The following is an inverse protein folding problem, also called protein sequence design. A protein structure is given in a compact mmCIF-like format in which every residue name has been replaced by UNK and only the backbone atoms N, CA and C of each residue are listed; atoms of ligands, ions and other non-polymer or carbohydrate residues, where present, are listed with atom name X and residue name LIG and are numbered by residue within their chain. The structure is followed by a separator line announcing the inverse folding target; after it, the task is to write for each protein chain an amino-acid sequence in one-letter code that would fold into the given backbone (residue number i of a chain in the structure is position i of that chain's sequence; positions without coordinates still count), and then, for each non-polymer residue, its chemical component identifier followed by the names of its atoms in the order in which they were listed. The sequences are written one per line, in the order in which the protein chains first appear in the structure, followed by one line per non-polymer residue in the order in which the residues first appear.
data_IF_110583572920
#
_entry.id   IF_110583572920
#
_cell.length_a   1.000
_cell.length_b   1.000
_cell.length_c   1.000
_cell.angle_alpha   90.00
_cell.angle_beta   90.00
_cell.angle_gamma   90.00
#
_symmetry.space_group_name_H-M   'P 1'
#
loop_
_entity.id
_entity.type
_entity.pdbx_description
1 polymer ?
#
# COMPACT_ATOMS: atom_id res chain seq x y z
N UNK A 1 -22.35 -31.57 1.02
CA UNK A 1 -22.53 -30.25 1.44
C UNK A 1 -21.14 -29.64 0.35
N UNK A 2 -21.70 -28.36 -0.22
CA UNK A 2 -20.57 -28.07 -1.39
C UNK A 2 -19.88 -26.81 -0.82
N UNK A 3 -18.54 -27.86 -0.55
CA UNK A 3 -17.27 -26.37 0.16
C UNK A 3 -17.56 -25.34 -1.07
N UNK A 4 -18.07 -24.23 -0.73
CA UNK A 4 -18.06 -22.60 -1.18
C UNK A 4 -16.69 -22.30 -1.18
N UNK A 5 -15.49 -22.27 -2.10
CA UNK A 5 -14.27 -22.38 -1.89
C UNK A 5 -14.21 -20.69 -2.20
N UNK A 6 -14.13 -19.78 -0.96
CA UNK A 6 -13.99 -18.60 -0.86
C UNK A 6 -13.20 -17.53 -2.54
N UNK A 7 -14.59 -17.71 -3.40
CA UNK A 7 -14.21 -16.71 -4.06
C UNK A 7 -13.08 -15.45 -3.75
N UNK A 8 -11.89 -15.26 -4.03
CA UNK A 8 -11.34 -14.13 -3.57
C UNK A 8 -12.04 -13.50 -4.82
N UNK A 9 -12.47 -12.10 -4.10
CA UNK A 9 -13.49 -10.87 -4.24
C UNK A 9 -12.87 -10.87 -5.94
N UNK A 10 -12.93 -11.04 -6.99
CA UNK A 10 -12.78 -10.93 -8.40
C UNK A 10 -11.90 -9.05 -8.55
N UNK A 11 -12.98 -8.31 -7.89
CA UNK A 11 -12.60 -6.98 -7.71
C UNK A 11 -11.53 -6.32 -6.95
N UNK A 12 -10.91 -7.18 -5.63
CA UNK A 12 -10.17 -7.04 -5.04
C UNK A 12 -8.58 -7.19 -6.03
N UNK A 13 -8.37 -8.50 -6.61
CA UNK A 13 -7.90 -8.72 -6.98
C UNK A 13 -7.53 -8.02 -8.52
N UNK A 14 -8.69 -7.79 -9.05
CA UNK A 14 -8.61 -6.42 -10.43
C UNK A 14 -8.10 -5.09 -9.70
N UNK A 15 -8.62 -4.75 -8.70
CA UNK A 15 -7.48 -3.55 -7.67
C UNK A 15 -6.64 -3.51 -7.89
N UNK A 16 -5.98 -4.57 -7.31
CA UNK A 16 -4.74 -4.61 -6.90
C UNK A 16 -3.53 -4.68 -8.30
N UNK A 17 -3.83 -5.64 -8.87
CA UNK A 17 -3.37 -5.50 -10.21
C UNK A 17 -3.34 -4.41 -11.18
N UNK A 18 -4.77 -3.20 -11.08
CA UNK A 18 -4.23 -2.10 -12.04
C UNK A 18 -3.58 -1.31 -10.94
N UNK A 19 -3.29 -1.47 -9.63
CA UNK A 19 -2.20 -0.96 -8.70
C UNK A 19 -1.20 -1.10 -8.76
N UNK A 20 -0.37 -2.49 -8.94
CA UNK A 20 0.48 -2.83 -9.47
C UNK A 20 1.37 -2.26 -10.97
N UNK A 21 0.31 -2.24 -11.96
CA UNK A 21 0.64 -2.04 -13.14
C UNK A 21 0.83 -0.08 -13.05
N UNK A 22 -0.25 0.98 -12.35
CA UNK A 22 0.17 2.01 -12.21
C UNK A 22 1.34 2.03 -11.38
N UNK A 23 2.05 1.61 -10.44
CA UNK A 23 3.18 1.73 -10.04
C UNK A 23 4.42 1.42 -11.03
N UNK A 24 4.26 0.35 -11.70
CA UNK A 24 5.34 0.14 -12.56
C UNK A 24 5.26 1.58 -13.90
N UNK A 25 4.35 1.51 -14.35
CA UNK A 25 4.46 2.60 -14.91
C UNK A 25 4.41 4.04 -14.79
N UNK A 26 4.61 4.37 -13.31
CA UNK A 26 5.10 5.71 -12.59
C UNK A 26 6.89 4.74 -12.58
N UNK A 27 7.52 3.83 -11.93
CA UNK A 27 8.20 3.57 -11.94
C UNK A 27 9.36 4.22 -13.71
N UNK A 28 8.30 3.71 -14.26
CA UNK A 28 9.43 3.30 -15.57
C UNK A 28 9.46 5.21 -16.49
N UNK A 29 8.15 6.12 -16.22
CA UNK A 29 8.25 7.15 -16.25
C UNK A 29 9.00 8.24 -15.57
N UNK A 30 9.51 7.83 -14.53
CA UNK A 30 10.43 8.14 -13.38
C UNK A 30 12.16 8.22 -14.25
N UNK A 31 11.96 6.68 -14.42
CA UNK A 31 13.07 6.23 -14.61
C UNK A 31 13.59 6.67 -16.43
N UNK A 32 12.67 6.70 -17.05
CA UNK A 32 12.69 7.83 -18.45
C UNK A 32 12.76 9.24 -18.12
N UNK A 33 12.30 9.94 -17.30
CA UNK A 33 12.52 11.44 -16.47
C UNK A 33 13.93 11.94 -16.61
N UNK A 34 14.90 10.91 -15.81
CA UNK A 34 15.55 11.19 -14.97
C UNK A 34 16.80 10.84 -16.04
N UNK A 35 16.33 9.86 -17.45
CA UNK A 35 17.40 9.48 -18.67
C UNK A 35 17.66 10.45 -19.62
N UNK A 36 16.32 11.37 -20.02
CA UNK A 36 16.27 12.41 -20.68
C UNK A 36 16.11 13.59 -20.16
N UNK A 37 17.35 14.15 -19.27
CA UNK A 37 17.34 15.16 -19.06
C UNK A 37 17.38 16.39 -19.78
N UNK A 38 16.60 16.74 -20.64
CA UNK A 38 16.73 17.86 -21.53
C UNK A 38 16.05 19.05 -20.85
N UNK A 39 16.07 20.02 -21.62
CA UNK A 39 15.39 21.75 -20.88
C UNK A 39 14.35 21.49 -20.43
N UNK A 40 13.89 22.03 -19.15
CA UNK A 40 12.61 21.98 -18.62
C UNK A 40 11.81 23.02 -19.56
N UNK A 41 10.93 22.04 -20.13
CA UNK A 41 9.53 22.34 -21.03
C UNK A 41 8.96 22.98 -19.80
N UNK A 42 7.74 23.96 -20.48
CA UNK A 42 6.75 24.98 -19.36
C UNK A 42 5.94 24.44 -19.21
N UNK A 43 5.84 23.03 -18.19
CA UNK A 43 5.00 22.49 -17.72
C UNK A 43 4.96 22.29 -16.22
N UNK A 44 3.66 22.42 -16.36
CA UNK A 44 3.11 22.68 -14.08
C UNK A 44 3.80 21.41 -13.57
N UNK A 45 4.66 20.63 -14.10
CA UNK A 45 5.51 19.55 -12.84
C UNK A 45 6.94 20.20 -12.89
N UNK A 46 7.20 21.24 -13.70
CA UNK A 46 8.73 22.08 -14.19
C UNK A 46 9.50 22.04 -12.71
N UNK A 47 8.46 22.47 -11.87
CA UNK A 47 9.25 22.52 -10.33
C UNK A 47 9.50 21.23 -8.82
N UNK A 48 8.61 20.54 -9.62
CA UNK A 48 8.44 18.83 -9.12
C UNK A 48 9.42 18.28 -9.41
N UNK A 49 9.81 18.42 -10.96
CA UNK A 49 11.26 17.55 -11.56
C UNK A 49 12.38 18.40 -10.65
N UNK A 50 12.19 19.58 -11.36
CA UNK A 50 13.36 20.23 -10.50
C UNK A 50 14.11 19.66 -8.97
N UNK A 51 13.00 19.62 -8.00
CA UNK A 51 13.64 19.66 -6.41
C UNK A 51 13.68 18.09 -7.02
N UNK A 52 13.12 17.19 -7.61
CA UNK A 52 13.87 15.71 -7.90
C UNK A 52 14.86 15.58 -8.44
N UNK A 53 15.40 16.50 -9.53
CA UNK A 53 17.31 16.34 -10.07
C UNK A 53 18.17 16.73 -9.05
N UNK A 54 17.54 17.72 -7.98
CA UNK A 54 18.33 18.27 -7.43
C UNK A 54 18.54 16.83 -6.11
N UNK A 55 17.78 15.66 -6.04
CA UNK A 55 17.59 14.94 -5.01
C UNK A 55 17.48 13.58 -5.49
N UNK A 56 18.34 13.62 -6.84
CA UNK A 56 18.13 12.23 -7.89
C UNK A 56 18.30 10.81 -7.00
N UNK A 57 19.52 11.34 -6.70
CA UNK A 57 20.12 9.72 -5.73
C UNK A 57 19.47 9.22 -4.83
N UNK A 58 18.47 10.48 -3.41
CA UNK A 58 17.46 9.96 -2.91
C UNK A 58 16.03 9.58 -3.08
N UNK A 59 15.80 9.69 -4.57
CA UNK A 59 14.68 9.45 -5.63
C UNK A 59 14.92 7.93 -5.88
N UNK A 60 15.97 7.82 -6.54
CA UNK A 60 16.78 6.89 -6.65
C UNK A 60 16.95 5.33 -5.70
N UNK A 61 17.52 5.88 -4.89
CA UNK A 61 17.04 5.18 -3.39
C UNK A 61 15.99 4.59 -2.92
N UNK A 62 14.64 5.72 -3.12
CA UNK A 62 13.92 5.10 -2.84
C UNK A 62 13.10 4.25 -3.74
N UNK A 63 12.64 4.50 -5.09
CA UNK A 63 11.85 4.23 -6.18
C UNK A 63 12.11 2.65 -6.73
N UNK A 64 14.03 2.65 -6.60
CA UNK A 64 14.61 0.95 -6.45
C UNK A 64 13.99 -0.18 -6.18
N UNK A 65 14.20 0.39 -4.74
CA UNK A 65 13.80 -0.67 -3.16
C UNK A 65 12.33 -1.26 -3.20
N UNK A 66 11.65 0.51 -3.40
CA UNK A 66 9.84 0.13 -3.25
C UNK A 66 9.54 -0.42 -5.00
N UNK A 67 10.05 -0.24 -5.82
CA UNK A 67 9.47 -1.47 -7.07
C UNK A 67 9.97 -2.73 -7.05
N UNK A 68 11.47 -2.79 -6.39
CA UNK A 68 11.40 -4.87 -5.91
C UNK A 68 10.75 -5.27 -4.95
N UNK A 69 10.56 -3.94 -3.63
CA UNK A 69 9.22 -4.64 -2.92
C UNK A 69 7.82 -4.87 -3.48
N UNK A 70 7.14 -3.96 -3.98
CA UNK A 70 6.05 -4.15 -5.09
C UNK A 70 6.00 -6.01 -5.88
N UNK A 71 6.80 -6.42 -6.70
CA UNK A 71 7.17 -7.52 -7.40
C UNK A 71 7.21 -8.65 -6.00
N UNK A 72 8.23 -8.42 -5.12
CA UNK A 72 8.20 -9.24 -4.02
C UNK A 72 7.22 -9.40 -2.79
N UNK A 73 6.18 -8.50 -2.95
CA UNK A 73 4.92 -8.49 -2.10
C UNK A 73 3.71 -9.66 -3.02
N UNK A 74 3.70 -9.25 -4.16
CA UNK A 74 3.10 -10.28 -5.07
C UNK A 74 3.36 -11.63 -4.97
N UNK A 75 4.60 -12.16 -5.06
CA UNK A 75 5.32 -13.14 -4.67
C UNK A 75 5.25 -13.87 -3.26
N UNK A 76 5.21 -13.03 -2.11
CA UNK A 76 4.92 -13.33 -1.10
C UNK A 76 3.75 -13.76 -0.43
N UNK A 77 2.41 -12.90 -1.10
CA UNK A 77 1.00 -12.98 -0.85
C UNK A 77 0.17 -14.28 -1.86
N UNK A 78 0.54 -14.05 -3.28
CA UNK A 78 -0.19 -15.28 -4.00
C UNK A 78 0.65 -16.68 -4.06
N UNK A 79 2.51 -16.82 -3.37
CA UNK A 79 2.97 -18.19 -3.30
C UNK A 79 2.89 -18.35 -1.88
N UNK A 80 2.01 -19.81 -1.78
CA UNK A 80 1.75 -20.14 -0.45
C UNK A 80 4.03 -20.86 -0.21
N UNK A 81 4.60 -21.07 -1.27
CA UNK A 81 6.38 -21.73 -0.55
C UNK A 81 6.84 -21.09 -1.63
N UNK A 82 8.18 -20.01 -0.76
CA UNK A 82 9.01 -19.16 -1.31
C UNK A 82 10.11 -19.11 -0.04
N UNK A 83 10.94 -18.82 -1.04
CA UNK A 83 12.33 -19.28 -0.14
C UNK A 83 12.76 -18.44 0.74
N UNK A 84 13.22 -18.68 2.10
CA UNK A 84 13.31 -17.49 3.48
C UNK A 84 14.05 -16.26 3.11
N UNK A 85 15.18 -16.80 2.02
CA UNK A 85 15.54 -15.22 1.45
C UNK A 85 14.87 -14.26 0.09
N UNK A 86 13.44 -14.71 0.16
CA UNK A 86 12.50 -13.52 -0.23
C UNK A 86 12.38 -13.20 0.81
N UNK A 87 11.59 -13.43 1.79
CA UNK A 87 11.42 -12.91 3.12
C UNK A 87 12.09 -12.23 3.17
N UNK A 88 12.98 -12.80 3.68
CA UNK A 88 14.33 -11.50 4.47
C UNK A 88 14.46 -10.15 3.28
N UNK A 89 14.06 -10.21 1.83
CA UNK A 89 14.61 -9.56 0.97
C UNK A 89 13.06 -8.39 1.35
N UNK A 90 12.10 -9.31 1.25
CA UNK A 90 10.74 -8.36 1.27
C UNK A 90 10.88 -7.50 2.63
N UNK A 91 10.86 -8.00 4.23
CA UNK A 91 11.53 -6.78 5.02
C UNK A 91 12.56 -6.17 5.14
N UNK A 92 13.84 -6.87 4.58
CA UNK A 92 14.80 -5.24 4.00
C UNK A 92 14.42 -4.02 3.08
N UNK A 93 14.26 -4.89 1.82
CA UNK A 93 13.70 -3.54 1.27
C UNK A 93 12.29 -2.71 1.16
N UNK A 94 10.92 -3.48 2.45
CA UNK A 94 10.48 -2.53 2.67
C UNK A 94 10.63 -1.43 3.65
N UNK A 95 11.52 -2.06 4.60
CA UNK A 95 12.20 -1.06 5.59
C UNK A 95 12.91 -0.11 5.48
N UNK A 96 13.86 -0.29 4.24
CA UNK A 96 14.34 0.58 3.05
C UNK A 96 13.59 1.65 2.60
N UNK A 97 12.22 1.32 2.02
CA UNK A 97 11.42 2.29 1.10
C UNK A 97 10.76 3.30 2.24
N UNK A 98 10.80 2.59 3.63
CA UNK A 98 9.34 3.10 4.24
C UNK A 98 10.95 4.26 5.33
N UNK A 99 11.65 3.89 5.22
CA UNK A 99 12.93 5.24 5.96
C UNK A 99 13.32 5.92 5.08
N UNK A 100 13.15 5.64 3.77
CA UNK A 100 13.16 6.39 2.69
C UNK A 100 12.40 7.36 2.54
N UNK A 101 11.13 6.96 2.33
CA UNK A 101 9.83 7.77 2.22
C UNK A 101 9.75 8.83 3.25
N UNK A 102 10.29 8.50 4.85
CA UNK A 102 10.88 9.69 5.36
C UNK A 102 11.42 10.65 5.35
N UNK A 103 12.34 9.88 4.63
CA UNK A 103 13.53 11.29 4.82
C UNK A 103 13.04 11.99 3.15
N UNK A 104 12.04 11.45 2.04
CA UNK A 104 11.91 12.21 0.87
C UNK A 104 10.24 13.29 1.70
N UNK A 105 9.36 12.99 2.81
CA UNK A 105 8.28 13.89 3.39
C UNK A 105 9.23 15.70 3.74
N UNK A 106 10.53 15.52 4.13
CA UNK A 106 10.98 16.37 5.14
C UNK A 106 10.77 16.80 3.80
N UNK A 107 11.32 16.89 2.30
CA UNK A 107 10.85 17.87 0.99
C UNK A 107 9.84 17.98 0.59
N UNK A 108 8.58 17.51 1.10
CA UNK A 108 7.11 17.69 0.93
C UNK A 108 6.54 19.12 -0.19
N UNK A 109 6.34 18.77 -1.11
CA UNK A 109 5.88 19.99 -1.67
C UNK A 109 4.46 20.25 -1.68
N UNK A 110 3.37 19.21 -1.31
CA UNK A 110 2.19 19.45 -0.59
C UNK A 110 2.33 20.18 0.58
N UNK A 111 3.19 20.45 0.95
CA UNK A 111 3.57 21.35 2.50
C UNK A 111 2.80 20.61 3.21
N UNK A 112 2.15 21.19 4.42
CA UNK A 112 2.06 20.55 5.89
C UNK A 112 0.87 19.13 5.92
N UNK A 113 0.11 19.36 5.00
CA UNK A 113 -1.05 17.85 4.58
C UNK A 113 -0.17 16.81 4.11
N UNK A 114 0.26 17.02 3.22
CA UNK A 114 0.68 16.04 2.23
C UNK A 114 2.06 14.99 3.60
N UNK A 115 2.94 15.86 4.26
CA UNK A 115 4.00 15.65 5.33
C UNK A 115 2.76 14.55 6.18
N UNK A 116 1.57 15.15 6.88
CA UNK A 116 0.66 14.66 7.95
C UNK A 116 0.08 13.41 7.38
N UNK A 117 -0.03 13.13 5.98
CA UNK A 117 -0.84 12.19 5.67
C UNK A 117 0.83 10.79 5.61
N UNK A 118 1.82 11.70 4.62
CA UNK A 118 2.99 10.32 4.39
C UNK A 118 3.14 9.70 6.30
N UNK A 119 3.56 10.90 7.18
CA UNK A 119 3.63 10.59 8.73
C UNK A 119 3.22 9.36 8.95
N UNK A 120 1.67 9.65 8.79
CA UNK A 120 0.85 8.48 9.58
C UNK A 120 0.53 6.73 8.81
N UNK A 121 0.58 7.03 7.47
CA UNK A 121 0.97 5.92 6.60
C UNK A 121 2.20 5.20 6.63
N UNK A 122 2.94 6.11 6.49
CA UNK A 122 4.09 5.02 6.70
C UNK A 122 4.63 4.67 8.06
N UNK A 123 4.18 5.76 8.86
CA UNK A 123 4.32 4.65 10.69
C UNK A 123 3.28 3.39 10.56
N UNK A 124 2.25 3.44 10.01
CA UNK A 124 1.02 2.03 10.38
C UNK A 124 2.01 1.17 9.22
N UNK A 125 2.25 1.44 7.81
CA UNK A 125 3.54 0.40 6.84
C UNK A 125 4.36 0.23 7.81
N UNK A 126 5.30 0.66 8.29
CA UNK A 126 6.31 -0.09 9.17
C UNK A 126 5.77 -0.63 10.63
N UNK A 127 4.85 -0.26 10.90
CA UNK A 127 4.20 -0.78 11.95
C UNK A 127 3.81 -2.15 11.89
N UNK A 128 3.22 -2.51 10.42
CA UNK A 128 2.54 -3.73 9.94
C UNK A 128 3.69 -4.85 9.65
N UNK A 129 4.66 -3.82 8.80
CA UNK A 129 5.85 -4.61 8.60
C UNK A 129 6.45 -5.41 9.64
N UNK A 130 7.03 -4.39 11.16
CA UNK A 130 7.33 -5.09 12.39
C UNK A 130 6.59 -6.25 12.59
N UNK A 131 5.44 -6.09 13.03
CA UNK A 131 4.03 -6.80 13.10
C UNK A 131 4.67 -8.00 12.53
N UNK A 132 4.32 -7.94 11.48
CA UNK A 132 4.59 -9.34 9.95
C UNK A 132 5.86 -9.47 10.85
N UNK A 133 7.04 -9.07 11.03
CA UNK A 133 8.22 -9.79 10.85
C UNK A 133 8.28 -10.61 12.65
N UNK A 134 7.49 -10.19 13.57
CA UNK A 134 7.89 -10.51 14.67
C UNK A 134 6.89 -12.00 14.86
N UNK A 135 5.66 -11.73 14.05
CA UNK A 135 5.00 -12.97 13.98
C UNK A 135 5.76 -13.86 13.11
N UNK A 136 6.12 -13.57 11.70
CA UNK A 136 7.12 -14.94 10.76
C UNK A 136 8.08 -15.51 11.95
N UNK A 137 8.94 -14.43 12.87
CA UNK A 137 9.81 -15.32 13.77
C UNK A 137 9.26 -15.96 14.64
N UNK A 138 8.04 -15.84 15.35
CA UNK A 138 7.27 -16.84 16.22
C UNK A 138 6.05 -17.76 15.48
N UNK A 139 6.48 -18.27 14.18
CA UNK A 139 5.95 -19.29 13.63
C UNK A 139 4.63 -19.03 13.02
N UNK A 140 4.23 -18.01 13.31
CA UNK A 140 2.74 -17.40 13.64
C UNK A 140 2.53 -17.41 12.08
N UNK A 141 2.37 -17.91 10.83
CA UNK A 141 2.26 -18.32 9.70
C UNK A 141 0.38 -17.24 8.93
N UNK A 142 -0.59 -17.09 10.02
CA UNK A 142 -1.82 -16.61 9.88
C UNK A 142 -1.82 -14.92 9.71
N UNK A 143 -0.69 -14.56 11.15
CA UNK A 143 -0.93 -13.66 11.51
C UNK A 143 0.24 -12.75 10.69
N UNK A 144 0.93 -13.60 10.74
CA UNK A 144 1.89 -13.23 9.38
C UNK A 144 1.77 -12.74 7.91
N UNK A 145 0.68 -13.62 7.61
CA UNK A 145 -0.13 -12.85 6.20
C UNK A 145 -0.73 -11.84 6.15
N UNK A 146 -1.74 -11.75 7.69
CA UNK A 146 -2.94 -10.74 7.79
C UNK A 146 -2.09 -9.75 8.00
N UNK A 147 -0.96 -9.31 8.39
CA UNK A 147 0.03 -8.12 8.90
C UNK A 147 0.67 -7.41 7.40
N UNK A 148 1.16 -8.73 6.49
CA UNK A 148 1.75 -8.28 5.69
C UNK A 148 0.74 -7.98 4.55
N UNK A 149 -0.61 -8.27 4.34
CA UNK A 149 -1.55 -8.61 3.63
C UNK A 149 -2.04 -6.59 4.04
N UNK A 150 -2.34 -5.94 4.95
CA UNK A 150 -2.37 -4.55 5.58
C UNK A 150 -1.12 -3.91 5.03
N UNK A 151 -0.28 -4.06 5.12
CA UNK A 151 1.33 -3.39 4.89
C UNK A 151 1.00 -2.76 3.24
N UNK A 152 0.90 -4.31 2.47
CA UNK A 152 0.71 -4.50 0.86
C UNK A 152 -0.62 -3.41 0.84
N UNK A 153 -1.61 -3.23 1.29
CA UNK A 153 -2.61 -2.73 1.15
C UNK A 153 -2.00 -1.30 0.99
N UNK A 154 -1.50 -0.49 2.21
CA UNK A 154 -1.07 0.60 2.98
C UNK A 154 0.00 1.17 1.33
N UNK A 155 0.88 0.17 1.10
CA UNK A 155 1.71 0.73 -0.29
C UNK A 155 0.82 0.87 -1.41
N UNK A 156 -0.01 0.06 -1.60
CA UNK A 156 -0.94 0.38 -3.02
C UNK A 156 -1.65 1.32 -2.60
N UNK A 157 -1.86 2.44 -2.08
CA UNK A 157 -2.42 3.44 -1.48
C UNK A 157 -1.68 4.59 -2.36
N UNK A 158 -0.28 4.65 -2.18
CA UNK A 158 0.67 5.57 -3.07
C UNK A 158 0.38 5.29 -4.61
N UNK A 159 -0.18 4.07 -5.45
CA UNK A 159 -0.08 3.77 -6.88
C UNK A 159 -2.04 4.36 -6.44
N UNK A 160 -2.66 4.34 -5.62
CA UNK A 160 -4.21 4.96 -5.96
C UNK A 160 -4.00 6.48 -5.75
N UNK A 161 -3.25 7.22 -5.15
CA UNK A 161 -3.20 8.70 -5.43
C UNK A 161 -2.44 8.98 -6.32
N UNK A 162 -2.21 7.91 -7.68
CA UNK A 162 -1.77 8.81 -8.96
C UNK A 162 -2.64 9.09 -9.93
N UNK A 163 -3.79 8.39 -9.74
CA UNK A 163 -4.71 8.42 -10.70
C UNK A 163 -5.63 9.58 -10.19
N UNK A 164 -5.92 9.43 -8.61
CA UNK A 164 -6.44 10.10 -8.20
C UNK A 164 -5.85 11.53 -8.45
N UNK A 165 -4.28 12.19 -7.90
CA UNK A 165 -3.95 13.40 -9.23
C UNK A 165 -3.97 13.88 -10.16
N UNK A 166 -3.93 12.71 -11.08
CA UNK A 166 -4.23 12.70 -12.82
C UNK A 166 -5.85 13.19 -12.94
N UNK A 167 -6.78 12.80 -11.95
CA UNK A 167 -8.12 13.25 -12.41
C UNK A 167 -8.08 14.31 -11.83
N UNK A 168 -7.63 14.69 -10.58
CA UNK A 168 -7.76 16.41 -10.27
C UNK A 168 -6.93 17.33 -10.98
N UNK A 169 -5.93 16.97 -11.53
CA UNK A 169 -5.05 17.64 -12.38
C UNK A 169 -6.22 17.97 -13.98
N UNK A 170 -6.33 16.97 -14.36
CA UNK A 170 -7.71 16.76 -15.40
C UNK A 170 -9.33 17.88 -15.52
N UNK A 171 -9.26 17.83 -14.22
CA UNK A 171 -10.53 18.97 -13.79
C UNK A 171 -10.06 19.81 -12.39
N UNK A 172 -8.61 20.15 -13.25
CA UNK A 172 -8.04 21.66 -12.11
C UNK A 172 -8.98 23.25 -13.26
N UNK A 173 -9.11 22.95 -14.36
CA UNK A 173 -10.10 23.79 -15.14
C UNK A 173 -11.33 24.19 -14.31
N UNK A 174 -11.83 23.14 -13.67
CA UNK A 174 -13.23 23.15 -13.12
C UNK A 174 -13.59 23.54 -11.78
N UNK A 175 -12.19 23.49 -10.74
CA UNK A 175 -11.85 23.43 -9.48
C UNK A 175 -11.14 24.44 -8.60
N UNK A 176 -10.31 25.42 -9.11
CA UNK A 176 -9.80 26.53 -9.06
C UNK A 176 -8.67 26.50 -8.02
N UNK A 177 -8.77 24.97 -7.59
CA UNK A 177 -7.93 24.85 -6.16
C UNK A 177 -6.55 25.05 -6.59
N UNK A 178 -5.18 25.09 -5.70
CA UNK A 178 -3.87 25.51 -6.04
C UNK A 178 -3.49 23.78 -6.50
N UNK A 179 -2.20 23.91 -7.12
CA UNK A 179 -1.99 22.42 -7.11
C UNK A 179 -1.20 21.75 -5.90
N UNK A 180 -0.60 22.42 -5.02
CA UNK A 180 -0.39 22.26 -3.74
C UNK A 180 -1.32 21.41 -2.83
N UNK A 181 -2.13 22.43 -2.80
CA UNK A 181 -3.54 21.14 -2.10
C UNK A 181 -4.09 20.17 -2.51
N UNK A 182 -3.96 20.28 -4.04
CA UNK A 182 -4.17 18.84 -4.41
C UNK A 182 -3.61 17.48 -4.44
N UNK A 183 -2.15 17.83 -4.16
CA UNK A 183 -1.02 16.72 -3.71
C UNK A 183 -1.48 16.07 -2.30
N UNK A 184 -2.13 16.83 -1.04
CA UNK A 184 -2.01 16.21 0.28
C UNK A 184 -3.77 15.89 0.42
N UNK A 185 -4.98 16.09 -0.17
CA UNK A 185 -5.60 15.77 -0.53
C UNK A 185 -5.60 14.25 -1.14
N UNK A 186 -4.96 14.05 -2.30
CA UNK A 186 -4.80 12.88 -3.00
C UNK A 186 -4.19 12.25 -1.70
N UNK A 187 -3.38 12.23 -1.32
CA UNK A 187 -2.81 10.93 -0.64
C UNK A 187 -3.44 10.97 0.68
N UNK A 188 -4.33 11.39 1.30
CA UNK A 188 -5.15 11.03 2.36
C UNK A 188 -6.37 10.18 2.07
N UNK A 189 -7.03 10.48 0.49
CA UNK A 189 -7.91 9.82 -0.19
C UNK A 189 -7.27 8.30 -0.67
N UNK A 190 -6.09 8.45 -1.25
CA UNK A 190 -5.39 7.22 -1.64
C UNK A 190 -5.18 6.20 -0.96
N UNK A 191 -4.77 6.63 0.17
CA UNK A 191 -4.18 5.60 1.54
C UNK A 191 -5.56 5.64 2.00
N UNK A 192 -6.35 6.01 2.61
CA UNK A 192 -7.77 5.91 3.38
C UNK A 192 -8.90 4.69 2.90
N UNK A 193 -8.58 4.79 1.60
CA UNK A 193 -9.39 4.33 0.77
C UNK A 193 -8.89 2.62 0.77
N UNK A 194 -7.80 2.39 0.49
CA UNK A 194 -6.94 1.15 0.94
C UNK A 194 -6.77 0.44 2.11
N UNK A 195 -6.78 1.45 3.09
CA UNK A 195 -6.80 0.97 4.78
C UNK A 195 -8.15 0.51 5.08
N UNK A 196 -9.19 1.50 4.66
CA UNK A 196 -10.77 0.98 4.97
C UNK A 196 -11.30 -0.23 4.04
N UNK A 197 -10.42 -0.62 3.02
CA UNK A 197 -11.18 -1.66 2.12
C UNK A 197 -10.20 -2.66 2.81
N UNK A 198 -8.74 -2.65 3.19
CA UNK A 198 -8.51 -3.88 3.87
C UNK A 198 -8.74 -4.34 5.10
N UNK A 199 -9.07 -3.42 5.60
CA UNK A 199 -9.64 -3.83 7.11
C UNK A 199 -11.24 -4.13 7.57
N UNK A 200 -11.53 -3.84 5.81
CA UNK A 200 -13.43 -4.37 5.83
C UNK A 200 -13.27 -5.78 5.66
N UNK A 201 -12.41 -6.02 4.32
CA UNK A 201 -12.07 -7.22 3.77
C UNK A 201 -11.45 -8.45 5.25
N UNK A 202 -10.53 -7.91 5.79
CA UNK A 202 -10.02 -8.87 7.05
C UNK A 202 -10.96 -8.93 7.89
N UNK A 203 -11.91 -8.02 8.32
CA UNK A 203 -12.94 -8.59 9.26
C UNK A 203 -14.16 -9.31 8.67
N UNK A 204 -14.37 -9.25 7.57
CA UNK A 204 -15.27 -10.19 6.98
C UNK A 204 -14.77 -11.53 6.99
N UNK A 205 -13.77 -11.87 6.51
CA UNK A 205 -13.12 -13.25 6.47
C UNK A 205 -13.18 -13.58 7.82
N UNK A 206 -12.63 -13.00 8.93
CA UNK A 206 -12.15 -13.54 10.26
C UNK A 206 -13.78 -13.52 10.31
N UNK A 207 -14.82 -12.98 10.52
CA UNK A 207 -16.29 -13.02 10.94
C UNK A 207 -16.59 -14.77 10.28
N UNK A 208 -16.63 -14.99 9.11
CA UNK A 208 -16.80 -16.02 8.30
C UNK A 208 -16.20 -17.38 8.85
N UNK A 209 -15.03 -17.41 9.08
CA UNK A 209 -14.14 -18.25 9.80
C UNK A 209 -14.30 -18.56 11.31
N UNK A 210 -15.50 -17.84 12.19
CA UNK A 210 -16.00 -17.53 13.45
C UNK A 210 -17.18 -18.35 13.31
N UNK A 211 -18.11 -17.82 11.90
CA UNK A 211 -19.60 -18.85 12.13
C UNK A 211 -19.47 -20.12 11.51
N UNK A 212 -18.32 -20.43 10.89
CA UNK A 212 -17.76 -21.67 9.88
C UNK A 212 -17.15 -23.08 10.68
N UNK A 213 -17.07 -22.50 11.88
CA UNK A 213 -16.42 -23.62 12.93
C UNK A 213 -17.96 -24.00 13.43
N UNK A 214 -18.02 -25.68 13.76
CA UNK A 214 -19.14 -26.10 14.54
C UNK A 214 -18.69 -25.64 15.80
N UNK A 215 -19.92 -25.55 16.84
CA UNK A 215 -19.42 -25.05 18.37
C UNK A 215 -18.16 -25.91 18.84
N UNK A 216 -17.75 -25.66 20.14
CA UNK A 216 -16.69 -26.45 20.70
C UNK A 216 -17.41 -28.06 21.10
N UNK A 217 -16.75 -28.95 20.82
CA UNK A 217 -17.66 -30.49 21.17
C UNK A 217 -17.87 -30.26 23.05
N UNK A 218 -19.16 -30.07 23.13
CA UNK A 218 -19.20 -30.39 24.56
C UNK A 218 -20.74 -28.41 24.61
N UNK A 219 -20.62 -28.25 23.90
CA UNK A 219 -21.42 -27.16 24.02
C UNK A 219 -22.83 -27.44 22.65
N UNK A 220 -24.24 -28.14 23.81
CA UNK A 220 -25.50 -28.18 22.76
C UNK A 220 -26.11 -27.11 22.54
N UNK A 221 -26.55 -27.01 21.46
CA UNK A 221 -27.55 -25.85 21.19
C UNK A 221 -28.62 -25.33 21.92
N UNK A 222 -28.59 -26.02 22.95
CA UNK A 222 -29.93 -26.03 23.85
C UNK A 222 -29.81 -24.94 25.43
N UNK A 223 -28.32 -24.71 25.35
CA UNK A 223 -27.71 -23.76 26.58
C UNK A 223 -27.58 -22.12 26.10
N UNK A 224 -28.11 -21.79 24.82
CA UNK A 224 -28.32 -20.24 24.43
C UNK A 224 -29.64 -20.17 25.12
N UNK A 225 -30.43 -20.66 25.24
CA UNK A 225 -31.95 -20.56 25.42
C UNK A 225 -32.90 -20.42 26.92
N UNK A 226 -31.37 -19.85 28.23
CA UNK A 226 -32.08 -19.35 28.91
C UNK A 226 -31.35 -18.39 29.93
N UNK A 227 -30.55 -17.71 29.21
CA UNK A 227 -29.79 -16.00 29.81
C UNK A 227 -30.21 -14.78 28.94
N UNK A 228 -31.73 -14.88 29.07
CA UNK A 228 -32.51 -13.74 29.01
C UNK A 228 -33.14 -13.34 30.52
#
# INVERSE_FOLDING_TARGET
MASRRLAHPKWLLTGFWICVFIAIGVVARRLAALANSGPAGNSPTASLDATFDAHAALTLAHIVPAAVFVGLAVLVLFRAKHNKWVDRAFFLLGAITGLTAYAMSAYAVGGRTERAAVFLFDSWFLYCLARAFRFGVQGNTAAKREWTTRGVAILLGIATTRPVMGAFFATSSLTHLTFHQFFGIAFWIGFSINAVVIEFWLHSKRRFRLHGEPPPPGLRAGDIAHDL
#
